data_IF_766180071338
#
_entry.id   IF_766180071338
#
_cell.length_a   1.000
_cell.length_b   1.000
_cell.length_c   1.000
_cell.angle_alpha   90.00
_cell.angle_beta   90.00
_cell.angle_gamma   90.00
#
_symmetry.space_group_name_H-M   'P 1'
#
loop_
_entity.id
_entity.type
_entity.pdbx_description
1 polymer ?
#
# COMPACT_ATOMS: atom_id res chain seq x y z
N UNK A 1 38.80 7.43 13.18
CA UNK A 1 38.50 5.99 13.85
C UNK A 1 37.43 5.33 14.63
N UNK A 2 36.96 4.31 14.26
CA UNK A 2 35.87 4.17 14.76
C UNK A 2 35.46 3.64 16.38
N UNK A 3 34.39 3.80 16.90
CA UNK A 3 34.14 3.37 18.28
C UNK A 3 32.33 2.72 17.94
N UNK A 4 31.27 1.97 17.09
CA UNK A 4 30.56 1.72 17.17
C UNK A 4 30.37 1.28 18.65
N UNK A 5 29.48 1.23 19.22
CA UNK A 5 28.32 -0.05 20.10
C UNK A 5 27.54 0.87 21.48
N UNK A 6 26.12 0.61 21.18
CA UNK A 6 25.29 -0.29 22.64
C UNK A 6 24.39 1.09 22.41
N UNK A 7 23.49 1.54 22.52
CA UNK A 7 22.37 2.18 22.88
C UNK A 7 21.10 1.60 22.33
N UNK A 8 21.05 0.37 22.59
CA UNK A 8 19.37 -0.20 22.41
C UNK A 8 19.35 -1.52 23.80
N UNK A 9 19.18 -0.64 24.78
CA UNK A 9 17.57 -1.25 25.92
C UNK A 9 17.04 0.13 27.00
N UNK A 10 16.17 -0.52 27.45
CA UNK A 10 15.49 0.35 27.96
C UNK A 10 14.62 1.41 27.90
N UNK A 11 13.40 0.98 27.20
CA UNK A 11 11.96 1.69 28.04
C UNK A 11 10.93 0.17 27.26
N UNK A 12 10.09 -0.19 27.88
CA UNK A 12 8.91 -0.20 28.89
C UNK A 12 8.66 -1.68 29.43
N UNK A 13 8.70 -1.43 30.77
CA UNK A 13 7.72 -2.53 31.77
C UNK A 13 6.69 -1.91 32.27
N UNK A 14 5.54 -3.13 32.01
CA UNK A 14 4.55 -3.39 33.04
C UNK A 14 2.68 -2.54 32.58
N UNK A 15 2.10 -3.31 31.63
CA UNK A 15 1.19 -3.85 32.42
C UNK A 15 0.26 -5.12 32.30
N UNK A 16 0.09 -5.90 33.09
CA UNK A 16 -0.36 -6.81 33.95
C UNK A 16 -1.70 -7.67 33.26
N UNK A 17 -1.81 -8.73 33.42
CA UNK A 17 -2.70 -10.02 33.05
C UNK A 17 -3.97 -9.76 33.69
N UNK A 18 -4.62 -10.47 32.81
CA UNK A 18 -6.08 -10.80 32.82
C UNK A 18 -6.31 -11.31 31.40
N UNK A 19 -7.60 -12.12 31.36
CA UNK A 19 -7.99 -13.32 31.84
C UNK A 19 -7.71 -14.76 30.75
N UNK A 20 -8.06 -15.62 31.66
CA UNK A 20 -8.19 -17.54 30.75
C UNK A 20 -9.66 -17.55 31.15
N UNK A 21 -9.93 -17.70 29.93
CA UNK A 21 -10.87 -19.18 30.13
C UNK A 21 -11.99 -19.04 28.71
N UNK A 22 -11.27 -20.04 27.93
CA UNK A 22 -11.57 -20.77 26.51
C UNK A 22 -12.96 -21.27 26.81
N UNK A 23 -13.23 -21.59 25.26
CA UNK A 23 -13.99 -22.32 24.61
C UNK A 23 -15.50 -23.04 25.32
N UNK A 24 -16.68 -22.91 24.40
CA UNK A 24 -17.31 -24.14 24.14
C UNK A 24 -17.75 -23.73 22.91
N UNK A 25 -17.59 -24.39 21.86
CA UNK A 25 -17.89 -24.95 20.23
C UNK A 25 -19.06 -25.67 20.93
N UNK A 26 -20.41 -25.22 19.85
CA UNK A 26 -21.30 -26.23 19.38
C UNK A 26 -21.24 -25.83 17.78
N UNK A 27 -20.80 -27.00 16.77
CA UNK A 27 -21.12 -27.07 15.87
C UNK A 27 -22.65 -27.85 15.18
N UNK A 28 -23.63 -27.57 15.08
CA UNK A 28 -24.44 -28.47 14.58
C UNK A 28 -24.76 -28.38 12.96
N UNK A 29 -24.01 -29.25 12.49
CA UNK A 29 -24.75 -30.31 11.07
C UNK A 29 -26.07 -30.55 11.19
N UNK A 30 -26.91 -30.12 9.87
CA UNK A 30 -27.28 -31.06 9.07
C UNK A 30 -27.87 -30.86 7.82
N UNK A 31 -28.03 -31.65 6.72
CA UNK A 31 -28.20 -31.11 5.31
C UNK A 31 -29.32 -31.18 4.84
N UNK A 32 -29.26 -31.64 3.51
CA UNK A 32 -30.40 -32.24 2.19
C UNK A 32 -31.38 -31.24 2.41
N UNK A 33 -31.87 -30.68 0.97
CA UNK A 33 -32.69 -31.70 -0.12
C UNK A 33 -32.47 -30.91 -1.11
N UNK A 34 -32.16 -31.44 -2.50
CA UNK A 34 -31.79 -31.83 -3.77
C UNK A 34 -33.10 -31.29 -4.76
N UNK A 35 -33.25 -30.65 -5.42
CA UNK A 35 -33.21 -31.20 -7.08
C UNK A 35 -33.73 -30.40 -8.17
N UNK A 36 -33.34 -30.82 -9.55
CA UNK A 36 -32.46 -29.57 -10.53
C UNK A 36 -33.47 -29.07 -11.44
N UNK A 37 -33.07 -28.98 -12.90
CA UNK A 37 -33.51 -27.57 -13.53
C UNK A 37 -34.43 -27.42 -14.27
N UNK A 38 -34.61 -26.39 -14.94
CA UNK A 38 -35.40 -26.09 -15.85
C UNK A 38 -34.94 -25.10 -17.16
N UNK A 39 -34.47 -25.75 -17.87
CA UNK A 39 -34.28 -24.83 -19.42
C UNK A 39 -35.64 -24.49 -19.74
N UNK A 40 -35.94 -23.26 -20.40
CA UNK A 40 -36.59 -22.45 -21.27
C UNK A 40 -35.80 -21.15 -21.67
N UNK A 41 -35.24 -21.16 -23.16
CA UNK A 41 -35.23 -20.46 -24.55
C UNK A 41 -35.12 -19.15 -23.89
N UNK A 42 -34.24 -18.45 -24.84
CA UNK A 42 -34.24 -17.33 -25.27
C UNK A 42 -35.19 -16.78 -25.80
N UNK A 43 -35.60 -15.29 -26.26
CA UNK A 43 -35.16 -14.58 -27.26
C UNK A 43 -34.19 -13.55 -27.63
N UNK A 44 -33.41 -13.10 -28.39
CA UNK A 44 -32.58 -12.23 -28.96
C UNK A 44 -33.55 -10.98 -28.58
N UNK A 45 -32.45 -9.94 -27.64
CA UNK A 45 -32.89 -8.75 -27.70
C UNK A 45 -31.81 -8.06 -28.77
N UNK A 46 -31.67 -7.80 -29.65
CA UNK A 46 -30.16 -6.89 -29.90
C UNK A 46 -30.53 -5.46 -29.41
N UNK A 47 -29.40 -5.03 -29.01
CA UNK A 47 -28.85 -3.94 -28.46
C UNK A 47 -28.00 -3.23 -29.21
N UNK A 48 -28.05 -2.71 -30.48
CA UNK A 48 -27.14 -1.80 -30.97
C UNK A 48 -26.59 -0.90 -30.11
N UNK A 49 -25.55 -0.83 -29.50
CA UNK A 49 -24.90 0.01 -28.27
C UNK A 49 -23.76 0.30 -29.62
N UNK A 50 -23.86 1.88 -30.31
CA UNK A 50 -23.15 2.33 -30.91
C UNK A 50 -21.73 2.43 -29.28
N UNK A 51 -20.66 1.31 -29.97
CA UNK A 51 -19.29 1.95 -29.23
C UNK A 51 -18.68 3.31 -30.11
N UNK A 52 -18.88 4.20 -28.93
CA UNK A 52 -18.07 5.41 -28.84
C UNK A 52 -16.35 4.45 -28.39
N UNK A 53 -15.35 5.26 -29.63
CA UNK A 53 -14.29 4.71 -29.70
C UNK A 53 -14.01 5.11 -28.33
N UNK A 54 -13.66 3.75 -27.21
CA UNK A 54 -12.67 3.77 -25.99
C UNK A 54 -11.60 3.74 -26.04
N UNK A 55 -11.19 5.27 -25.19
CA UNK A 55 -9.63 5.80 -25.00
C UNK A 55 -9.09 3.98 -24.92
N UNK A 56 -8.29 3.35 -25.90
CA UNK A 56 -7.41 2.48 -24.82
C UNK A 56 -6.49 3.14 -24.34
N UNK A 57 -6.18 2.38 -22.65
CA UNK A 57 -5.52 3.48 -22.13
C UNK A 57 -4.18 3.31 -22.60
N UNK A 58 -2.95 4.36 -22.82
CA UNK A 58 -2.39 4.46 -23.07
C UNK A 58 -1.16 4.05 -22.29
N UNK A 59 -0.33 3.40 -23.08
CA UNK A 59 0.36 2.37 -21.88
C UNK A 59 1.49 3.90 -21.78
N UNK A 60 1.85 4.02 -20.43
CA UNK A 60 2.90 5.28 -20.06
C UNK A 60 3.87 5.17 -21.11
N UNK A 61 4.08 6.20 -21.32
CA UNK A 61 4.77 6.51 -22.63
C UNK A 61 6.84 7.26 -21.97
N UNK A 62 6.76 6.68 -20.57
CA UNK A 62 8.03 7.50 -19.42
C UNK A 62 8.77 6.26 -19.52
N UNK A 63 9.53 6.01 -18.36
CA UNK A 63 10.74 5.79 -18.24
C UNK A 63 10.16 4.07 -16.74
N UNK A 64 10.71 2.76 -16.74
CA UNK A 64 9.92 2.09 -15.98
C UNK A 64 11.48 2.32 -14.88
N UNK A 65 11.50 2.41 -13.66
CA UNK A 65 12.34 2.68 -12.60
C UNK A 65 11.89 2.07 -11.20
N UNK A 66 13.12 0.99 -10.59
CA UNK A 66 12.58 0.73 -9.31
C UNK A 66 13.56 2.05 -8.21
N UNK A 67 12.75 1.73 -7.14
CA UNK A 67 12.68 2.42 -5.88
C UNK A 67 13.38 1.50 -4.85
N UNK A 68 14.40 1.54 -3.77
CA UNK A 68 14.48 0.92 -2.42
C UNK A 68 14.88 2.06 -1.61
N UNK A 69 13.97 1.86 -0.36
CA UNK A 69 14.15 2.22 0.70
C UNK A 69 14.21 1.28 2.02
N UNK A 70 14.92 1.51 2.62
CA UNK A 70 14.76 0.77 3.76
C UNK A 70 14.25 -0.52 3.96
N UNK A 71 14.51 -1.18 2.54
CA UNK A 71 13.53 -2.58 2.58
C UNK A 71 12.51 -2.93 1.93
N UNK A 72 11.94 -1.48 1.28
CA UNK A 72 10.56 -1.14 0.68
C UNK A 72 11.43 -1.37 -0.53
N UNK A 73 11.17 -2.13 -1.51
CA UNK A 73 11.09 -1.99 -2.75
C UNK A 73 9.58 -2.35 -3.78
N UNK A 74 9.82 -0.75 -4.55
CA UNK A 74 8.83 -0.31 -5.89
C UNK A 74 9.03 0.17 -6.79
N UNK A 75 8.70 -0.60 -7.90
CA UNK A 75 8.78 -0.15 -9.59
C UNK A 75 7.54 1.09 -9.89
N UNK A 76 7.87 1.43 -10.47
CA UNK A 76 6.84 3.04 -11.06
C UNK A 76 7.45 2.63 -12.55
N UNK A 77 6.12 3.01 -13.44
CA UNK A 77 6.41 3.62 -14.75
C UNK A 77 5.34 4.56 -14.94
N UNK A 78 6.63 5.27 -16.11
CA UNK A 78 5.83 6.40 -16.52
C UNK A 78 6.47 7.80 -16.16
N UNK A 79 7.95 7.00 -15.28
CA UNK A 79 8.52 8.21 -15.04
C UNK A 79 9.44 9.19 -16.08
N UNK A 80 9.13 10.41 -15.51
CA UNK A 80 9.86 11.63 -16.64
C UNK A 80 10.68 12.36 -15.59
N UNK A 81 11.11 11.91 -14.56
CA UNK A 81 12.64 12.29 -13.79
C UNK A 81 12.05 12.11 -12.31
N UNK A 82 13.46 11.88 -11.50
CA UNK A 82 13.54 12.03 -10.25
C UNK A 82 14.42 12.42 -9.71
N UNK A 83 14.36 12.78 -8.53
CA UNK A 83 15.46 13.48 -7.65
C UNK A 83 15.52 13.10 -5.93
N UNK A 84 16.54 13.37 -5.59
CA UNK A 84 16.47 13.64 -3.99
C UNK A 84 16.29 14.63 -3.67
N UNK A 85 15.64 15.06 -2.15
CA UNK A 85 15.40 16.25 -1.14
C UNK A 85 15.81 15.85 0.14
N UNK A 86 15.62 16.52 0.51
CA UNK A 86 15.69 17.03 2.19
C UNK A 86 14.83 17.82 2.87
N UNK A 87 14.35 17.20 3.71
CA UNK A 87 13.31 18.17 4.29
C UNK A 87 14.12 17.95 5.73
N UNK A 88 13.38 19.28 6.67
CA UNK A 88 13.56 18.86 8.42
C UNK A 88 12.36 18.51 8.87
N UNK A 89 12.17 17.26 9.84
CA UNK A 89 10.85 17.01 10.43
C UNK A 89 11.00 17.61 11.70
N UNK A 90 9.56 17.85 12.34
CA UNK A 90 9.35 18.34 13.32
C UNK A 90 10.32 18.01 14.75
N UNK A 91 11.36 17.28 14.53
CA UNK A 91 12.43 17.24 15.50
C UNK A 91 13.67 17.75 15.37
N UNK A 92 13.62 18.28 13.39
CA UNK A 92 14.54 19.43 13.40
C UNK A 92 16.09 18.27 12.79
N UNK A 93 15.31 17.11 12.70
CA UNK A 93 16.25 16.17 11.86
C UNK A 93 16.76 15.55 10.45
N UNK A 94 17.01 16.19 9.56
CA UNK A 94 17.21 16.36 7.92
C UNK A 94 16.93 14.86 7.60
N UNK A 95 15.83 14.44 6.80
CA UNK A 95 15.19 13.48 6.49
C UNK A 95 15.09 13.85 5.01
N UNK A 96 15.70 12.61 4.53
CA UNK A 96 15.86 12.22 2.68
C UNK A 96 14.63 11.70 2.32
N UNK A 97 13.99 12.03 1.11
CA UNK A 97 12.93 11.56 0.39
C UNK A 97 13.05 11.71 -1.19
N UNK A 98 12.85 10.91 -1.86
CA UNK A 98 12.85 10.93 -3.75
C UNK A 98 11.73 11.32 -3.41
N UNK A 99 11.76 12.37 -4.63
CA UNK A 99 10.24 13.00 -5.73
C UNK A 99 10.15 12.27 -6.66
N UNK A 100 9.22 11.49 -7.13
CA UNK A 100 9.15 10.99 -9.05
C UNK A 100 8.19 11.97 -9.27
N UNK A 101 8.46 12.57 -10.42
CA UNK A 101 7.92 13.22 -11.31
C UNK A 101 7.33 12.58 -12.44
N UNK A 102 5.67 11.87 -12.27
CA UNK A 102 5.25 11.07 -13.32
C UNK A 102 4.33 11.09 -14.07
N UNK A 103 4.39 10.81 -15.91
CA UNK A 103 3.34 11.26 -16.85
C UNK A 103 1.88 10.43 -16.46
N UNK A 104 0.82 10.79 -17.04
CA UNK A 104 -0.43 10.26 -17.21
C UNK A 104 -0.03 9.01 -17.64
N UNK A 105 -1.15 8.03 -16.77
CA UNK A 105 -1.19 6.38 -17.26
C UNK A 105 0.09 5.94 -16.35
N UNK A 106 0.94 6.07 -15.46
CA UNK A 106 2.07 5.64 -14.41
C UNK A 106 0.82 4.92 -13.43
N UNK A 107 2.11 3.71 -13.35
CA UNK A 107 1.49 3.01 -12.08
C UNK A 107 2.79 2.93 -11.15
N UNK A 108 2.31 2.22 -9.69
CA UNK A 108 2.89 1.90 -8.95
C UNK A 108 2.86 0.30 -8.41
N UNK A 109 3.55 -0.68 -8.85
CA UNK A 109 4.11 -1.81 -8.16
C UNK A 109 4.99 -2.23 -6.89
N UNK A 110 4.02 -2.79 -6.19
CA UNK A 110 5.15 -2.90 -4.69
C UNK A 110 6.00 -4.32 -5.54
N UNK A 111 7.41 -4.28 -4.73
CA UNK A 111 7.51 -5.66 -5.29
C UNK A 111 8.23 -5.92 -3.68
N UNK A 112 8.35 -5.53 -3.07
CA UNK A 112 8.86 -5.85 -1.47
C UNK A 112 7.78 -4.89 -0.38
N UNK A 113 7.18 -5.17 0.26
CA UNK A 113 6.54 -4.22 1.38
C UNK A 113 7.28 -4.36 2.64
N UNK A 114 8.47 -5.21 2.71
CA UNK A 114 8.97 -4.92 4.30
C UNK A 114 8.11 -4.68 5.19
N UNK A 115 7.30 -5.72 5.06
CA UNK A 115 6.40 -5.46 6.55
C UNK A 115 7.16 -6.32 7.96
N UNK A 116 6.60 -6.05 9.27
CA UNK A 116 7.53 -5.58 10.56
C UNK A 116 7.60 -7.26 10.78
N UNK A 117 8.31 -7.77 11.06
CA UNK A 117 8.48 -8.92 12.19
C UNK A 117 6.89 -9.38 13.06
N UNK A 118 6.49 -10.41 12.74
CA UNK A 118 5.49 -10.83 13.50
C UNK A 118 5.72 -11.14 15.15
N UNK A 119 7.20 -11.45 15.27
CA UNK A 119 7.66 -11.39 16.98
C UNK A 119 7.39 -10.26 17.45
N UNK A 120 7.73 -9.23 17.05
CA UNK A 120 7.63 -8.04 17.59
C UNK A 120 6.04 -7.33 18.12
N UNK A 121 5.23 -8.16 17.91
CA UNK A 121 4.02 -7.86 17.44
C UNK A 121 3.05 -8.37 18.54
N UNK A 122 2.26 -8.28 19.20
CA UNK A 122 1.37 -8.42 20.71
C UNK A 122 0.05 -9.66 19.71
N UNK A 123 -0.03 -9.20 18.49
CA UNK A 123 -1.06 -10.27 17.80
C UNK A 123 -0.09 -11.78 17.03
N UNK A 124 0.95 -11.72 16.94
CA UNK A 124 1.99 -12.59 16.38
C UNK A 124 1.58 -12.35 14.70
N UNK A 125 1.28 -11.33 14.15
CA UNK A 125 1.51 -11.03 12.93
C UNK A 125 2.30 -9.78 12.32
N UNK A 126 3.01 -10.25 11.34
CA UNK A 126 3.43 -9.09 10.41
C UNK A 126 2.52 -7.50 10.19
N UNK A 127 2.94 -6.40 10.24
CA UNK A 127 2.50 -5.41 10.02
C UNK A 127 2.75 -4.51 8.75
N UNK A 128 2.32 -3.97 8.07
CA UNK A 128 2.52 -2.96 6.98
C UNK A 128 3.33 -1.90 7.77
N UNK A 129 4.39 -1.73 7.84
CA UNK A 129 5.55 -0.21 7.98
C UNK A 129 5.33 0.86 6.93
N UNK A 130 4.92 0.59 5.66
CA UNK A 130 4.62 1.73 5.04
C UNK A 130 3.28 1.69 4.65
N UNK A 131 2.58 3.52 4.34
CA UNK A 131 1.13 3.29 3.32
C UNK A 131 1.12 4.51 2.47
N UNK A 132 0.46 4.27 1.70
CA UNK A 132 0.40 5.40 0.80
C UNK A 132 -0.67 6.66 1.58
N UNK A 133 -0.19 7.72 1.41
CA UNK A 133 -1.05 8.83 1.60
C UNK A 133 -1.88 9.44 0.06
N UNK A 134 -3.27 9.34 0.27
CA UNK A 134 -4.01 10.10 -0.47
C UNK A 134 -4.31 11.27 -0.08
N UNK A 135 -4.78 12.59 -1.02
CA UNK A 135 -5.06 13.57 -0.53
C UNK A 135 -6.58 13.78 -0.54
N UNK A 136 -7.35 12.88 -0.66
CA UNK A 136 -8.52 12.73 -0.50
C UNK A 136 -9.11 12.05 0.86
N UNK A 137 -7.85 11.31 1.80
CA UNK A 137 -7.82 10.53 3.18
C UNK A 137 -7.46 11.73 4.28
N UNK A 138 -6.14 12.34 3.74
CA UNK A 138 -5.84 13.63 4.89
C UNK A 138 -6.42 13.76 6.02
N UNK A 139 -7.65 14.30 5.76
CA UNK A 139 -8.62 14.75 6.78
C UNK A 139 -8.94 13.91 7.81
N UNK A 140 -9.35 12.83 7.82
CA UNK A 140 -8.97 11.19 8.23
C UNK A 140 -8.02 10.82 9.06
N UNK A 141 -7.08 11.22 8.33
CA UNK A 141 -5.22 10.11 8.70
C UNK A 141 -5.02 9.13 8.08
N UNK A 142 -6.13 8.58 7.30
CA UNK A 142 -5.93 7.20 6.93
C UNK A 142 -5.12 6.82 6.09
N UNK A 143 -3.93 5.69 6.24
CA UNK A 143 -3.34 5.38 4.90
C UNK A 143 -3.52 4.21 4.42
N UNK A 144 -3.59 4.05 2.98
CA UNK A 144 -3.76 3.00 2.62
C UNK A 144 -2.30 1.64 3.05
N UNK A 145 -2.38 0.63 3.65
CA UNK A 145 -1.53 0.45 4.70
C UNK A 145 -0.97 -0.81 2.89
N UNK A 146 0.71 -0.61 3.06
CA UNK A 146 1.07 -1.38 2.05
C UNK A 146 1.14 -3.11 2.34
N UNK A 147 0.88 -3.90 1.65
CA UNK A 147 1.22 -5.28 2.30
C UNK A 147 1.38 -6.57 0.79
N UNK A 148 1.88 -7.64 1.59
CA UNK A 148 2.44 -8.37 0.67
C UNK A 148 1.56 -8.35 -0.28
N UNK A 149 -0.41 -8.67 0.07
CA UNK A 149 -1.51 -8.02 -1.24
C UNK A 149 -1.30 -7.12 -1.90
N UNK A 150 -0.62 -5.91 -1.39
CA UNK A 150 -1.01 -4.90 -2.23
C UNK A 150 -0.35 -4.89 -4.05
N UNK A 151 -0.81 -5.27 -5.08
CA UNK A 151 -0.47 -5.48 -6.12
C UNK A 151 -0.35 -4.01 -6.70
N UNK A 152 -0.38 -3.87 -8.03
CA UNK A 152 0.01 -2.95 -9.04
C UNK A 152 -1.41 -1.66 -8.73
N UNK A 153 -0.51 -0.21 -8.75
CA UNK A 153 -1.78 0.69 -8.47
C UNK A 153 -1.75 1.69 -9.37
N UNK A 154 -2.68 1.98 -9.80
CA UNK A 154 -2.44 3.61 -10.59
C UNK A 154 -2.00 4.61 -10.00
N UNK A 155 -0.86 5.42 -10.52
CA UNK A 155 -0.70 6.38 -9.50
C UNK A 155 -1.64 8.03 -10.75
N UNK A 156 -2.59 8.16 -9.42
CA UNK A 156 -3.11 9.43 -10.01
C UNK A 156 -2.69 10.64 -8.95
N UNK A 157 -3.24 12.25 -9.49
CA UNK A 157 -3.25 13.06 -8.52
C UNK A 157 -3.43 13.04 -7.08
N UNK A 158 -4.52 12.15 -6.73
CA UNK A 158 -4.99 12.45 -5.26
C UNK A 158 -3.76 11.71 -4.48
N UNK A 159 -2.80 10.48 -5.34
CA UNK A 159 -1.57 9.82 -4.30
C UNK A 159 -1.01 11.12 -4.22
N UNK A 160 -0.17 11.09 -2.74
CA UNK A 160 0.87 12.38 -3.03
C UNK A 160 2.06 11.52 -2.72
N UNK A 161 2.26 10.33 -1.41
CA UNK A 161 3.50 10.17 -1.21
C UNK A 161 3.59 8.34 -0.73
N UNK A 162 4.49 7.95 -0.47
CA UNK A 162 4.75 6.85 0.48
C UNK A 162 5.36 7.18 1.57
N UNK A 163 4.34 6.46 3.06
CA UNK A 163 4.73 7.02 4.53
C UNK A 163 5.53 6.01 4.77
N UNK A 164 6.06 6.15 5.88
CA UNK A 164 6.12 5.46 6.87
C UNK A 164 5.64 5.54 8.25
N UNK A 165 4.95 4.49 8.64
CA UNK A 165 3.67 4.43 9.74
C UNK A 165 4.16 4.48 11.04
N UNK A 166 5.80 4.08 11.23
CA UNK A 166 6.33 4.30 12.41
C UNK A 166 7.11 5.54 12.69
N UNK A 167 7.66 5.88 11.65
CA UNK A 167 8.34 7.10 11.98
C UNK A 167 7.63 8.53 11.33
N UNK A 168 6.48 8.50 11.27
CA UNK A 168 5.37 9.34 10.76
C UNK A 168 6.26 10.30 9.63
N UNK A 169 6.78 9.35 8.72
CA UNK A 169 7.46 10.39 7.65
C UNK A 169 7.36 10.37 6.16
N UNK A 170 7.21 11.10 4.87
CA UNK A 170 7.53 10.75 3.57
C UNK A 170 8.80 10.34 3.70
N UNK A 171 8.84 9.26 2.54
CA UNK A 171 9.82 8.55 1.82
C UNK A 171 10.20 8.79 0.47
N UNK A 172 8.72 8.78 -0.60
CA UNK A 172 8.53 8.62 -1.73
C UNK A 172 7.64 9.92 -1.76
N UNK A 173 7.67 11.14 -2.75
CA UNK A 173 6.86 12.01 -3.58
C UNK A 173 6.46 11.18 -4.72
N UNK A 174 5.31 11.71 -4.66
CA UNK A 174 4.89 11.49 -6.51
C UNK A 174 4.18 13.14 -6.86
N UNK A 175 4.57 13.36 -7.91
CA UNK A 175 4.12 14.37 -8.32
C UNK A 175 4.28 14.82 -10.40
N UNK A 176 2.74 15.16 -10.16
CA UNK A 176 2.60 15.38 -11.91
C UNK A 176 2.98 15.84 -12.62
N UNK A 177 3.63 15.48 -13.67
CA UNK A 177 5.01 16.43 -14.64
C UNK A 177 4.36 16.78 -15.64
N UNK A 178 3.93 18.15 -15.35
CA UNK A 178 3.15 19.85 -16.16
C UNK A 178 4.22 20.08 -16.81
N UNK A 179 4.20 20.30 -18.19
CA UNK A 179 5.02 20.74 -19.36
C UNK A 179 5.66 22.23 -19.29
#
# INVERSE_FOLDING_TARGET
MKRKQHFRIMFILVIIAALVNGCVVQNENQPETSNPPSTISSPMISSTLSATPGETPSEPTGESKQFTYQGLEIEVTGVKNDRNETYQDDGGSKVELIVISYLPGAKLTIIKPDMSDASFSADGKPHAQWGIDYQSKQASGDKYRITDETGALDITSDMLAIYNLEASLYVIKFEAYTQ
#
